data_IF_473820863234
#
_entry.id   IF_473820863234
#
_cell.length_a   1.000
_cell.length_b   1.000
_cell.length_c   1.000
_cell.angle_alpha   90.00
_cell.angle_beta   90.00
_cell.angle_gamma   90.00
#
_symmetry.space_group_name_H-M   'P 1'
#
loop_
_entity.id
_entity.type
_entity.pdbx_description
1 polymer ?
#
# COMPACT_ATOMS: atom_id res chain seq x y z
N UNK A 1 -38.24 -35.41 58.67
CA UNK A 1 -37.08 -35.39 57.51
C UNK A 1 -36.92 -35.53 56.49
N UNK A 2 -38.37 -35.83 55.72
CA UNK A 2 -38.78 -35.09 54.61
C UNK A 2 -38.77 -33.88 53.97
N UNK A 3 -39.08 -33.06 54.91
CA UNK A 3 -38.91 -31.92 54.08
C UNK A 3 -37.13 -31.04 54.50
N UNK A 4 -36.28 -31.85 55.01
CA UNK A 4 -34.81 -31.50 54.94
C UNK A 4 -34.65 -32.01 53.70
N UNK A 5 -35.02 -33.12 53.03
CA UNK A 5 -34.34 -34.00 51.86
C UNK A 5 -34.72 -33.16 50.56
N UNK A 6 -36.30 -32.48 50.74
CA UNK A 6 -36.61 -31.48 49.55
C UNK A 6 -36.08 -30.19 49.42
N UNK A 7 -36.10 -30.01 50.39
CA UNK A 7 -35.14 -28.53 50.86
C UNK A 7 -33.77 -28.62 49.57
N UNK A 8 -32.43 -29.51 50.21
CA UNK A 8 -31.75 -29.95 49.58
C UNK A 8 -31.72 -30.16 48.10
N UNK A 9 -32.59 -31.07 47.63
CA UNK A 9 -32.84 -31.31 46.22
C UNK A 9 -33.16 -30.14 45.32
N UNK A 10 -34.16 -29.17 46.24
CA UNK A 10 -34.32 -28.02 45.53
C UNK A 10 -33.18 -26.46 45.12
N UNK A 11 -32.25 -26.90 46.59
CA UNK A 11 -30.93 -25.92 46.60
C UNK A 11 -30.29 -26.99 45.06
N UNK A 12 -29.71 -27.96 45.23
CA UNK A 12 -29.06 -28.69 44.16
C UNK A 12 -29.49 -28.54 43.09
N UNK A 13 -30.99 -28.09 42.54
CA UNK A 13 -31.88 -27.82 41.46
C UNK A 13 -31.55 -26.26 40.77
N UNK A 14 -31.43 -25.75 42.13
CA UNK A 14 -31.12 -24.03 41.96
C UNK A 14 -29.59 -24.10 41.89
N UNK A 15 -29.22 -24.58 42.20
CA UNK A 15 -27.28 -24.25 42.03
C UNK A 15 -26.78 -24.93 40.45
N UNK A 16 -27.80 -26.01 39.86
CA UNK A 16 -27.17 -26.61 38.99
C UNK A 16 -27.69 -25.34 37.60
N UNK A 17 -29.52 -25.05 37.91
CA UNK A 17 -29.74 -24.01 37.09
C UNK A 17 -28.64 -23.06 36.85
N UNK A 18 -28.27 -22.43 38.06
CA UNK A 18 -27.50 -21.27 38.02
C UNK A 18 -25.97 -21.55 37.50
N UNK A 19 -25.39 -22.61 37.34
CA UNK A 19 -24.27 -22.95 36.96
C UNK A 19 -24.21 -23.18 35.32
N UNK A 20 -25.55 -23.89 34.85
CA UNK A 20 -26.05 -23.85 33.49
C UNK A 20 -26.33 -22.59 32.75
N UNK A 21 -26.60 -21.35 33.47
CA UNK A 21 -26.69 -19.71 32.87
C UNK A 21 -25.60 -19.09 32.85
N UNK A 22 -24.92 -19.52 34.03
CA UNK A 22 -23.47 -19.08 34.05
C UNK A 22 -22.29 -19.22 32.65
N UNK A 23 -22.54 -20.63 32.91
CA UNK A 23 -21.94 -21.25 31.55
C UNK A 23 -22.27 -20.53 30.02
N UNK A 24 -23.86 -20.49 29.72
CA UNK A 24 -24.30 -20.30 28.58
C UNK A 24 -23.90 -18.98 28.61
N UNK A 25 -23.85 -17.89 29.68
CA UNK A 25 -23.29 -16.36 29.56
C UNK A 25 -21.86 -16.45 28.98
N UNK A 26 -20.98 -17.28 29.76
CA UNK A 26 -19.39 -17.37 29.50
C UNK A 26 -19.15 -17.84 28.03
N UNK A 27 -20.28 -18.78 27.75
CA UNK A 27 -20.02 -19.08 25.92
C UNK A 27 -20.19 -18.54 25.09
N UNK A 28 -21.50 -17.23 25.44
CA UNK A 28 -21.73 -16.12 24.57
C UNK A 28 -20.85 -15.24 24.86
N UNK A 29 -20.09 -14.65 25.77
CA UNK A 29 -18.87 -13.53 25.86
C UNK A 29 -17.54 -14.03 25.13
N UNK A 30 -17.17 -15.39 24.86
CA UNK A 30 -16.34 -15.98 24.67
C UNK A 30 -16.68 -15.61 22.89
N UNK A 31 -17.76 -16.03 22.62
CA UNK A 31 -17.87 -16.06 21.14
C UNK A 31 -18.13 -14.48 20.63
N UNK A 32 -18.76 -13.76 21.23
CA UNK A 32 -18.83 -12.32 21.14
C UNK A 32 -17.83 -11.80 20.67
N UNK A 33 -16.23 -11.88 22.06
CA UNK A 33 -14.92 -11.83 21.82
C UNK A 33 -14.28 -12.21 20.22
N UNK A 34 -14.66 -13.53 19.86
CA UNK A 34 -14.08 -13.93 18.92
C UNK A 34 -14.98 -13.75 17.44
N UNK A 35 -15.98 -13.19 17.88
CA UNK A 35 -15.96 -12.52 16.68
C UNK A 35 -15.71 -10.73 15.75
N UNK A 36 -15.30 -10.59 17.44
CA UNK A 36 -14.83 -8.88 17.63
C UNK A 36 -13.30 -9.41 17.18
N UNK A 37 -12.74 -10.28 17.71
CA UNK A 37 -11.44 -10.45 17.16
C UNK A 37 -10.79 -10.91 15.38
N UNK A 38 -12.29 -11.37 14.86
CA UNK A 38 -12.43 -12.03 13.70
C UNK A 38 -12.30 -10.83 12.92
N UNK A 39 -13.21 -9.91 12.89
CA UNK A 39 -13.54 -8.48 12.73
C UNK A 39 -12.51 -7.51 12.74
N UNK A 40 -11.63 -7.16 13.49
CA UNK A 40 -10.48 -6.33 13.85
C UNK A 40 -9.21 -7.44 12.86
N UNK A 41 -8.97 -8.53 12.96
CA UNK A 41 -8.35 -9.29 12.47
C UNK A 41 -8.35 -8.90 10.67
N UNK A 42 -9.49 -9.19 10.47
CA UNK A 42 -9.85 -8.79 8.70
C UNK A 42 -9.84 -7.52 8.41
N UNK A 43 -10.39 -6.36 9.47
CA UNK A 43 -9.89 -4.64 8.95
C UNK A 43 -8.35 -4.97 9.22
N UNK A 44 -7.60 -5.59 10.06
CA UNK A 44 -6.11 -5.10 10.10
C UNK A 44 -5.50 -5.63 8.66
N UNK A 45 -6.10 -7.03 7.96
CA UNK A 45 -5.59 -7.37 6.66
C UNK A 45 -6.11 -6.37 5.88
N UNK A 46 -7.28 -5.64 5.85
CA UNK A 46 -7.47 -5.60 4.77
C UNK A 46 -6.44 -4.10 4.63
N UNK A 47 -6.54 -3.23 5.77
CA UNK A 47 -5.37 -2.12 6.02
C UNK A 47 -4.50 -2.84 5.78
N UNK A 48 -3.55 -3.41 5.98
CA UNK A 48 -2.15 -3.73 5.07
C UNK A 48 -2.44 -4.16 3.74
N UNK A 49 -3.24 -4.61 3.25
CA UNK A 49 -3.46 -4.80 1.66
C UNK A 49 -3.91 -3.25 1.13
N UNK A 50 -4.44 -2.83 1.68
CA UNK A 50 -4.40 -1.44 0.86
C UNK A 50 -3.62 -0.56 1.29
N UNK A 51 -2.49 -0.80 2.07
CA UNK A 51 -1.21 0.00 2.33
C UNK A 51 0.02 -0.31 1.91
N UNK A 52 -0.10 -2.15 1.32
CA UNK A 52 0.70 -2.51 0.17
C UNK A 52 0.34 -2.27 -1.33
N UNK A 53 -0.79 -1.94 -1.64
CA UNK A 53 -1.01 -1.11 -3.48
C UNK A 53 -0.56 0.23 -3.10
N UNK A 54 -0.92 1.00 -2.29
CA UNK A 54 -0.88 2.53 -2.02
C UNK A 54 1.12 2.42 -1.90
N UNK A 55 2.11 1.82 -1.15
CA UNK A 55 3.08 1.57 -1.76
C UNK A 55 3.88 1.28 -2.99
N UNK A 56 2.98 -0.05 -3.82
CA UNK A 56 3.50 -0.28 -5.17
C UNK A 56 2.83 0.60 -5.88
N UNK A 57 2.35 1.43 -5.74
CA UNK A 57 1.30 2.72 -6.71
C UNK A 57 2.41 3.53 -7.04
N UNK A 58 2.89 3.80 -5.20
CA UNK A 58 3.84 5.38 -5.04
C UNK A 58 5.09 4.47 -6.14
N UNK A 59 5.48 3.50 -5.89
CA UNK A 59 6.80 2.77 -6.65
C UNK A 59 6.79 3.02 -8.21
N UNK A 60 5.61 2.79 -8.46
CA UNK A 60 5.50 2.38 -9.79
C UNK A 60 5.56 4.23 -10.63
N UNK A 61 4.49 4.87 -9.82
CA UNK A 61 4.63 6.64 -10.10
C UNK A 61 5.91 7.00 -9.70
N UNK A 62 6.53 6.94 -8.98
CA UNK A 62 8.10 7.35 -8.54
C UNK A 62 8.56 6.53 -10.04
N UNK A 63 8.89 5.46 -10.18
CA UNK A 63 9.62 4.93 -11.49
C UNK A 63 8.89 5.33 -13.22
N UNK A 64 7.71 5.06 -13.22
CA UNK A 64 7.62 6.68 -14.21
C UNK A 64 7.94 7.98 -14.46
N UNK A 65 8.21 8.49 -13.35
CA UNK A 65 8.56 9.60 -12.95
C UNK A 65 10.41 10.11 -13.57
N UNK A 66 10.58 8.74 -13.19
CA UNK A 66 12.50 8.58 -13.14
C UNK A 66 12.62 8.23 -15.02
N UNK A 67 11.91 7.65 -15.32
CA UNK A 67 11.61 7.23 -17.11
C UNK A 67 11.62 8.21 -17.46
N UNK A 68 10.72 9.00 -17.47
CA UNK A 68 10.21 10.32 -17.90
C UNK A 68 11.18 11.84 -18.10
N UNK A 69 11.97 11.79 -16.75
CA UNK A 69 13.16 12.49 -16.46
C UNK A 69 14.03 12.14 -17.42
N UNK A 70 14.68 10.41 -17.57
CA UNK A 70 16.04 10.33 -18.24
C UNK A 70 15.59 10.84 -19.74
N UNK A 71 14.55 10.56 -20.01
CA UNK A 71 13.68 10.37 -21.47
C UNK A 71 14.00 11.79 -21.78
N UNK A 72 13.48 13.31 -20.73
CA UNK A 72 13.50 14.44 -20.90
C UNK A 72 15.37 14.95 -21.09
N UNK A 73 15.65 13.66 -20.43
CA UNK A 73 17.36 14.50 -20.29
C UNK A 73 18.27 14.15 -21.60
N UNK A 74 17.60 12.93 -22.19
CA UNK A 74 18.16 12.06 -23.27
C UNK A 74 17.82 13.07 -24.73
N UNK A 75 16.67 13.51 -24.88
CA UNK A 75 16.29 14.89 -25.72
C UNK A 75 16.59 15.57 -25.22
N UNK A 76 17.30 16.01 -24.35
CA UNK A 76 17.74 17.60 -24.29
C UNK A 76 19.92 17.33 -24.58
N UNK A 77 19.94 16.33 -24.31
CA UNK A 77 20.97 15.97 -24.94
C UNK A 77 21.37 16.16 -26.26
N UNK A 78 20.09 15.08 -26.98
CA UNK A 78 20.02 15.16 -28.52
C UNK A 78 19.61 16.37 -29.29
N UNK A 79 19.14 17.10 -28.78
CA UNK A 79 19.07 18.35 -29.29
C UNK A 79 20.56 19.56 -29.10
N UNK A 80 21.06 19.12 -27.69
CA UNK A 80 22.46 20.26 -27.97
C UNK A 80 23.51 19.97 -28.60
N UNK A 81 23.81 18.41 -28.74
CA UNK A 81 24.36 17.92 -30.06
C UNK A 81 24.00 18.52 -31.46
N UNK A 82 23.25 18.20 -31.79
CA UNK A 82 22.46 18.52 -32.85
C UNK A 82 22.82 19.84 -33.31
N UNK A 83 22.36 21.12 -32.51
CA UNK A 83 22.62 22.53 -32.23
C UNK A 83 24.25 22.48 -32.20
N UNK A 84 24.92 21.55 -31.35
CA UNK A 84 26.13 22.08 -31.72
C UNK A 84 27.25 21.49 -32.81
N UNK A 85 26.53 20.19 -33.89
CA UNK A 85 27.00 20.20 -35.36
C UNK A 85 26.75 21.25 -35.95
N UNK A 86 25.24 21.61 -35.81
CA UNK A 86 25.06 23.04 -37.07
C UNK A 86 25.51 24.12 -36.95
N UNK A 87 26.26 24.26 -35.65
CA UNK A 87 26.57 25.80 -35.22
C UNK A 87 28.35 25.35 -35.80
N UNK A 88 28.74 24.16 -35.53
CA UNK A 88 30.30 23.84 -36.24
C UNK A 88 30.26 23.89 -38.07
N UNK A 89 28.75 23.39 -38.48
CA UNK A 89 28.85 23.32 -40.02
C UNK A 89 28.59 24.48 -40.74
N UNK A 90 27.67 25.45 -39.83
CA UNK A 90 27.70 27.03 -40.13
C UNK A 90 29.08 27.44 -40.23
N UNK A 91 29.85 27.59 -39.33
CA UNK A 91 31.13 28.34 -39.29
C UNK A 91 32.37 27.82 -40.12
N UNK A 92 32.31 26.18 -40.50
CA UNK A 92 33.07 25.62 -41.48
C UNK A 92 32.48 26.24 -42.93
N UNK A 93 31.35 26.24 -43.10
CA UNK A 93 30.66 26.80 -44.14
C UNK A 93 31.24 28.52 -44.58
N UNK A 94 31.26 29.40 -43.39
CA UNK A 94 31.49 30.88 -43.12
C UNK A 94 32.87 30.77 -43.56
N UNK A 95 33.49 29.75 -43.06
CA UNK A 95 35.26 29.62 -43.48
C UNK A 95 35.57 29.03 -44.69
N UNK A 96 34.67 28.70 -45.52
CA UNK A 96 35.13 28.21 -46.96
C UNK A 96 34.58 29.79 -48.18
N UNK A 97 33.36 30.50 -47.15
CA UNK A 97 33.23 31.05 -48.30
C UNK A 97 34.39 32.42 -48.03
N UNK A 98 35.03 32.75 -47.00
CA UNK A 98 35.85 33.53 -46.60
C UNK A 98 37.01 33.29 -47.41
N UNK A 99 37.40 31.70 -47.28
CA UNK A 99 38.33 31.85 -48.16
C UNK A 99 38.47 31.64 -49.91
N UNK A 100 36.82 31.32 -50.05
CA UNK A 100 36.53 31.92 -51.79
C UNK A 100 36.17 33.27 -52.17
N UNK A 101 35.93 34.07 -51.30
CA UNK A 101 36.33 35.45 -51.51
C UNK A 101 37.37 36.17 -51.08
N UNK A 102 38.59 35.63 -51.06
CA UNK A 102 40.07 35.92 -50.87
C UNK A 102 40.76 35.77 -51.85
N UNK A 103 40.30 34.85 -52.63
CA UNK A 103 40.92 34.30 -54.07
C UNK A 103 40.32 35.52 -55.33
N UNK A 104 40.82 36.04 -56.05
CA UNK A 104 40.54 37.19 -57.51
C UNK A 104 39.83 35.80 -58.35
#
# INVERSE_FOLDING_TARGET
MNTLKLFSEKERDYHAYQSRQNYLREQRTIQIEREEDLREMEKIKHDMEQAQRDLERERLEKQAALQERESALRDREAALQKQQSMQAEIERLKALLAQSNRTP
#
